data_IF_749640845023
#
_entry.id   IF_749640845023
#
_cell.length_a   1.000
_cell.length_b   1.000
_cell.length_c   1.000
_cell.angle_alpha   90.00
_cell.angle_beta   90.00
_cell.angle_gamma   90.00
#
_symmetry.space_group_name_H-M   'P 1'
#
loop_
_entity.id
_entity.type
_entity.pdbx_description
1 polymer ?
#
# COMPACT_ATOMS: atom_id res chain seq x y z
N UNK A 1 6.14 1.09 4.01
CA UNK A 1 6.04 -0.33 3.01
C UNK A 1 6.82 -1.77 4.06
N UNK A 2 7.84 -1.91 4.14
CA UNK A 2 8.30 -3.38 4.75
C UNK A 2 7.70 -3.94 5.52
N UNK A 3 7.26 -2.89 7.09
CA UNK A 3 6.62 -3.60 8.14
C UNK A 3 4.93 -4.26 8.01
N UNK A 4 4.72 -3.52 6.70
CA UNK A 4 2.93 -4.19 6.13
C UNK A 4 3.49 -4.98 5.36
N UNK A 5 4.46 -5.50 4.43
CA UNK A 5 4.92 -6.24 4.02
C UNK A 5 5.33 -7.76 4.86
N UNK A 6 5.76 -7.63 6.07
CA UNK A 6 6.36 -8.44 7.25
C UNK A 6 4.71 -8.82 7.26
N UNK A 7 3.85 -7.80 7.62
CA UNK A 7 2.17 -8.35 8.28
C UNK A 7 1.53 -9.11 6.87
N UNK A 8 1.95 -8.88 5.90
CA UNK A 8 1.14 -10.08 4.62
C UNK A 8 2.04 -10.97 4.74
N UNK A 9 3.45 -11.56 5.31
CA UNK A 9 4.05 -12.67 5.14
C UNK A 9 3.22 -13.37 6.38
N UNK A 10 3.13 -12.63 7.73
CA UNK A 10 2.56 -13.34 8.80
C UNK A 10 1.20 -13.57 8.76
N UNK A 11 0.64 -13.09 7.81
CA UNK A 11 -0.84 -13.17 7.39
C UNK A 11 -1.19 -14.47 6.48
N UNK A 12 -0.13 -14.99 5.33
CA UNK A 12 -0.06 -15.98 4.44
C UNK A 12 0.21 -17.13 5.18
N UNK A 13 1.06 -16.95 6.37
CA UNK A 13 1.27 -18.43 7.15
C UNK A 13 -0.19 -18.65 7.95
N UNK A 14 -1.04 -17.62 8.40
CA UNK A 14 -2.50 -18.07 8.80
C UNK A 14 -3.13 -18.62 7.67
N UNK A 15 -3.05 -18.74 6.74
CA UNK A 15 -4.10 -18.85 5.35
C UNK A 15 -5.20 -20.28 5.63
N UNK A 16 -4.18 -21.09 6.31
CA UNK A 16 -4.65 -22.47 6.47
C UNK A 16 -5.82 -22.58 7.17
N UNK A 17 -5.62 -21.33 8.04
CA UNK A 17 -6.75 -21.20 9.63
C UNK A 17 -7.77 -20.66 9.05
N UNK A 18 -7.29 -19.29 8.21
CA UNK A 18 -8.74 -18.41 7.92
C UNK A 18 -8.75 -18.80 6.56
N UNK A 19 -8.77 -19.66 5.75
CA UNK A 19 -8.78 -19.61 4.35
C UNK A 19 -8.81 -18.55 3.71
N UNK A 20 -8.76 -17.00 3.78
CA UNK A 20 -8.74 -16.15 2.82
C UNK A 20 -7.20 -15.33 2.14
N UNK A 21 -7.29 -15.08 1.02
CA UNK A 21 -6.10 -14.28 0.80
C UNK A 21 -5.66 -13.03 1.12
N UNK A 22 -4.11 -12.82 0.59
CA UNK A 22 -3.43 -11.69 0.94
C UNK A 22 -3.57 -10.59 -0.08
N UNK A 23 -3.39 -9.86 -0.19
CA UNK A 23 -3.18 -9.11 -1.40
C UNK A 23 -2.46 -7.48 -0.88
N UNK A 24 -2.15 -7.15 -2.51
CA UNK A 24 -1.24 -5.96 -2.44
C UNK A 24 -1.37 -4.93 -2.88
N UNK A 25 -1.50 -3.24 -2.92
CA UNK A 25 -1.38 -2.43 -3.64
C UNK A 25 -0.73 -1.82 -3.76
N UNK A 26 0.26 -1.25 -4.71
CA UNK A 26 1.08 -0.27 -4.53
C UNK A 26 0.93 1.35 -5.29
N UNK A 27 0.41 1.88 -4.23
CA UNK A 27 -0.12 3.33 -5.87
C UNK A 27 1.29 3.93 -6.02
N UNK A 28 2.42 3.83 -5.52
CA UNK A 28 3.27 4.99 -6.11
C UNK A 28 4.32 4.21 -7.17
N UNK A 29 4.30 2.54 -7.33
CA UNK A 29 4.80 1.92 -8.33
C UNK A 29 4.65 1.37 -9.28
N UNK A 30 5.24 1.80 -10.54
CA UNK A 30 5.19 1.02 -11.72
C UNK A 30 4.42 -0.29 -11.78
N UNK A 31 3.22 -1.15 -12.71
CA UNK A 31 2.71 -2.31 -12.77
C UNK A 31 4.48 -3.33 -13.25
N UNK A 32 4.80 -2.85 -13.87
CA UNK A 32 6.35 -3.62 -14.30
C UNK A 32 7.42 -3.48 -13.10
N UNK A 33 7.52 -3.06 -11.83
CA UNK A 33 8.11 -2.96 -10.96
C UNK A 33 8.78 -4.40 -10.80
N UNK A 34 9.93 -4.60 -10.45
CA UNK A 34 10.60 -5.89 -10.05
C UNK A 34 11.29 -5.89 -8.79
N UNK A 35 11.60 -5.08 -7.62
CA UNK A 35 12.06 -4.90 -6.62
C UNK A 35 11.75 -6.81 -6.12
N UNK A 36 12.97 -6.55 -5.07
CA UNK A 36 13.04 -7.98 -4.32
C UNK A 36 11.76 -8.23 -3.64
N UNK A 37 10.77 -7.53 -2.92
CA UNK A 37 9.35 -8.15 -2.56
C UNK A 37 8.75 -8.58 -3.92
N UNK A 38 8.57 -8.09 -4.98
CA UNK A 38 7.97 -8.62 -6.14
C UNK A 38 7.71 -9.85 -6.24
N UNK A 39 9.65 -9.77 -6.54
CA UNK A 39 9.48 -11.46 -7.05
C UNK A 39 9.28 -12.58 -5.89
N UNK A 40 9.64 -12.28 -4.21
CA UNK A 40 9.04 -13.06 -3.34
C UNK A 40 7.44 -13.20 -3.02
N UNK A 41 7.53 -12.23 -3.20
CA UNK A 41 5.64 -12.21 -3.31
C UNK A 41 4.69 -13.10 -4.36
N UNK A 42 5.05 -12.93 -5.68
CA UNK A 42 5.05 -14.08 -6.22
C UNK A 42 5.14 -15.42 -6.81
N UNK A 43 6.51 -15.48 -5.82
CA UNK A 43 6.75 -17.10 -5.51
C UNK A 43 5.95 -17.91 -4.24
N UNK A 44 5.53 -16.64 -3.24
CA UNK A 44 4.63 -16.88 -2.11
C UNK A 44 2.96 -16.89 -3.01
N UNK A 45 2.83 -16.36 -3.48
CA UNK A 45 1.21 -16.34 -4.47
C UNK A 45 0.33 -15.48 -4.12
N UNK A 46 1.32 -14.13 -3.20
CA UNK A 46 0.34 -13.30 -2.83
C UNK A 46 0.39 -12.12 -4.19
N UNK A 47 -0.41 -11.76 -4.67
CA UNK A 47 -0.50 -10.56 -5.57
C UNK A 47 -0.58 -9.78 -5.11
N UNK A 48 0.75 -8.81 -5.56
CA UNK A 48 1.43 -7.33 -5.31
C UNK A 48 1.40 -6.66 -6.74
N UNK A 49 0.31 -5.59 -7.20
CA UNK A 49 0.11 -4.96 -7.46
C UNK A 49 0.42 -3.68 -7.69
N UNK A 50 0.98 -2.61 -8.93
CA UNK A 50 1.47 -1.64 -8.70
C UNK A 50 0.69 -0.65 -9.92
N UNK A 51 0.22 0.42 -9.09
CA UNK A 51 -1.21 1.44 -9.99
C UNK A 51 -0.15 2.93 -10.27
N UNK A 52 0.60 3.34 -9.96
CA UNK A 52 1.54 4.43 -10.40
C UNK A 52 1.94 4.15 -11.74
N UNK A 53 2.60 5.42 -12.29
CA UNK A 53 3.44 5.28 -13.06
C UNK A 53 4.50 6.04 -12.70
N UNK A 54 5.35 5.12 -11.53
CA UNK A 54 6.46 5.69 -11.07
C UNK A 54 6.95 6.84 -10.19
N UNK A 55 6.15 7.91 -10.39
CA UNK A 55 5.94 9.35 -9.80
C UNK A 55 7.02 10.01 -8.92
N UNK A 56 7.70 10.60 -10.53
CA UNK A 56 8.91 11.67 -9.83
C UNK A 56 8.21 12.70 -9.84
N UNK A 57 9.40 13.40 -8.92
CA UNK A 57 8.72 15.12 -8.87
C UNK A 57 8.83 15.79 -10.44
N UNK A 58 9.27 15.17 -11.42
CA UNK A 58 9.49 15.42 -12.55
C UNK A 58 8.23 15.19 -13.63
N UNK A 59 7.01 14.38 -13.21
CA UNK A 59 6.34 13.83 -13.94
C UNK A 59 5.48 15.00 -14.47
N UNK A 60 5.59 15.15 -15.91
CA UNK A 60 4.67 16.33 -16.60
C UNK A 60 3.11 16.16 -16.99
N UNK A 61 3.08 14.55 -16.27
CA UNK A 61 1.89 14.48 -16.50
C UNK A 61 0.96 14.15 -15.26
N UNK A 62 0.37 15.18 -14.53
CA UNK A 62 -0.16 15.12 -13.09
C UNK A 62 -1.53 14.43 -13.58
N UNK A 63 -2.00 14.66 -14.49
CA UNK A 63 -3.94 14.28 -15.11
C UNK A 63 -3.54 12.51 -14.94
N UNK A 64 -3.00 12.08 -15.89
CA UNK A 64 -2.19 11.06 -16.00
C UNK A 64 -1.92 9.73 -15.09
N UNK A 65 -1.19 10.69 -13.89
CA UNK A 65 -0.68 9.97 -13.06
C UNK A 65 -2.37 9.87 -11.55
N UNK A 66 -2.86 11.07 -11.79
CA UNK A 66 -4.10 10.94 -10.54
C UNK A 66 -5.04 10.23 -11.48
N UNK A 67 -5.32 9.84 -12.96
CA UNK A 67 -6.25 8.45 -13.39
C UNK A 67 -6.02 7.64 -13.13
N UNK A 68 -4.54 7.20 -12.84
CA UNK A 68 -4.11 5.82 -12.67
C UNK A 68 -4.00 5.65 -10.98
N UNK A 69 -3.84 6.11 -9.90
CA UNK A 69 -4.42 6.43 -8.58
C UNK A 69 -5.87 5.88 -8.24
N UNK A 70 -6.80 7.16 -9.43
CA UNK A 70 -8.25 6.53 -9.26
C UNK A 70 -8.63 5.38 -9.44
N UNK A 71 -8.44 4.90 -10.69
CA UNK A 71 -8.50 3.34 -11.17
C UNK A 71 -8.03 1.94 -10.61
N UNK A 72 -6.96 2.82 -9.51
CA UNK A 72 -5.92 1.48 -8.71
C UNK A 72 -6.44 1.65 -7.55
N UNK A 73 -7.50 2.84 -7.18
CA UNK A 73 -8.41 2.99 -5.66
C UNK A 73 -9.63 1.57 -6.09
N UNK A 74 -10.13 2.25 -7.10
CA UNK A 74 -11.49 1.27 -7.67
C UNK A 74 -11.21 -0.54 -7.27
N UNK A 75 -10.02 -0.71 -7.94
CA UNK A 75 -9.37 -2.11 -7.79
C UNK A 75 -9.33 -2.62 -6.15
N UNK A 76 -8.55 -1.28 -5.45
CA UNK A 76 -8.53 -2.03 -4.07
C UNK A 76 -9.84 -1.72 -3.01
N UNK A 77 -10.65 -0.73 -3.84
CA UNK A 77 -12.15 -0.55 -3.30
C UNK A 77 -13.02 -2.08 -3.29
N UNK A 78 -12.71 -2.83 -4.30
CA UNK A 78 -13.52 -3.89 -4.88
C UNK A 78 -12.76 -4.65 -4.15
N UNK A 79 -11.37 -5.24 -3.66
CA UNK A 79 -10.68 -6.49 -2.81
C UNK A 79 -11.01 -5.99 -1.42
N UNK A 80 -11.09 -4.90 -0.86
CA UNK A 80 -11.57 -4.87 0.45
C UNK A 80 -13.38 -5.32 0.51
N UNK A 81 -14.10 -4.63 -0.10
CA UNK A 81 -15.54 -4.93 -0.27
C UNK A 81 -15.85 -6.41 -0.52
N UNK A 82 -15.38 -6.94 -1.27
CA UNK A 82 -15.52 -8.19 -1.29
C UNK A 82 -15.97 -9.56 -0.33
N UNK A 83 -15.17 -8.58 0.85
CA UNK A 83 -14.62 -10.05 1.70
C UNK A 83 -14.23 -11.21 1.24
N UNK A 84 -13.23 -11.66 -0.11
CA UNK A 84 -12.74 -12.58 -0.16
C UNK A 84 -10.76 -12.72 0.53
N UNK A 85 -10.89 -11.42 0.91
CA UNK A 85 -9.43 -11.33 1.35
C UNK A 85 -8.94 -11.07 3.23
N UNK A 86 -8.51 -11.65 3.63
CA UNK A 86 -7.78 -11.19 5.18
C UNK A 86 -7.41 -10.51 5.33
N UNK A 87 -6.84 -9.98 4.45
CA UNK A 87 -5.86 -8.65 4.40
C UNK A 87 -5.36 -7.89 3.37
N UNK A 88 -5.67 -6.58 3.26
CA UNK A 88 -5.48 -5.69 1.57
C UNK A 88 -4.47 -4.91 2.18
N UNK A 89 -3.43 -4.53 1.93
CA UNK A 89 -2.35 -3.73 1.96
C UNK A 89 -2.68 -2.62 1.01
N UNK A 90 -2.73 -1.39 1.10
CA UNK A 90 -2.40 -0.43 0.63
C UNK A 90 -1.09 0.90 0.59
N UNK A 91 -0.46 0.11 -0.07
CA UNK A 91 1.69 0.95 0.22
C UNK A 91 1.38 1.81 -0.41
N UNK A 92 1.89 3.06 0.37
CA UNK A 92 2.08 4.45 -0.11
C UNK A 92 0.06 5.05 -0.25
N UNK A 93 -0.99 4.66 -0.20
CA UNK A 93 -2.54 5.39 -0.52
C UNK A 93 -2.25 6.88 -0.06
N UNK A 94 -1.55 7.08 0.94
CA UNK A 94 -1.11 8.86 1.55
C UNK A 94 -1.16 9.95 0.70
N UNK A 95 -0.16 9.24 -0.25
CA UNK A 95 0.25 10.11 -1.56
C UNK A 95 -0.68 10.83 -2.48
N UNK A 96 -1.63 9.69 -2.81
CA UNK A 96 -3.05 10.51 -3.90
C UNK A 96 -3.59 10.71 -3.31
N UNK A 97 -3.92 10.95 -1.78
CA UNK A 97 -5.06 11.65 -1.10
C UNK A 97 -4.00 12.65 -0.98
N UNK A 98 -3.04 13.25 -0.36
CA UNK A 98 -2.16 14.60 -0.45
C UNK A 98 -1.93 15.52 -1.64
N UNK A 99 -2.08 14.78 -2.94
CA UNK A 99 -2.15 15.62 -4.13
C UNK A 99 -3.80 15.56 -4.66
N UNK A 100 -4.74 15.29 -3.80
CA UNK A 100 -5.71 15.23 -3.90
C UNK A 100 -6.28 14.63 -5.27
N UNK A 101 -5.69 13.55 -5.68
CA UNK A 101 -5.51 12.45 -7.00
C UNK A 101 -7.31 11.88 -6.49
N UNK A 102 -7.50 11.34 -5.55
CA UNK A 102 -8.95 10.70 -5.17
C UNK A 102 -9.25 11.26 -4.01
N UNK A 103 -11.18 10.85 -3.80
CA UNK A 103 -11.30 11.83 -2.70
C UNK A 103 -11.02 11.09 -1.36
N UNK A 104 -10.96 11.52 -0.51
CA UNK A 104 -10.86 11.10 0.99
C UNK A 104 -11.92 10.43 1.17
N UNK A 105 -13.06 11.28 1.34
CA UNK A 105 -14.21 10.91 2.08
C UNK A 105 -14.83 9.98 1.48
N UNK A 106 -14.40 8.99 -0.02
CA UNK A 106 -14.60 7.69 -0.60
C UNK A 106 -13.73 6.88 0.55
N UNK A 107 -12.68 6.93 0.79
CA UNK A 107 -11.53 5.84 1.31
C UNK A 107 -11.95 5.77 2.79
N UNK A 108 -12.57 6.99 3.26
CA UNK A 108 -13.22 6.57 4.99
C UNK A 108 -14.37 5.93 4.63
N UNK A 109 -15.20 6.47 3.73
CA UNK A 109 -16.50 5.38 3.52
C UNK A 109 -16.55 3.73 3.55
N UNK A 110 -15.81 3.20 2.74
CA UNK A 110 -14.95 1.85 2.27
C UNK A 110 -14.13 1.61 2.82
N UNK A 111 -13.41 1.85 3.80
CA UNK A 111 -13.08 1.65 5.56
C UNK A 111 -13.71 1.14 6.16
N UNK A 112 -14.88 2.33 6.67
CA UNK A 112 -16.11 1.96 7.52
C UNK A 112 -16.75 0.68 6.99
N UNK A 113 -17.48 0.89 6.02
CA UNK A 113 -17.96 -0.39 5.01
C UNK A 113 -17.39 -1.58 4.89
N UNK A 114 -16.35 -1.99 5.35
CA UNK A 114 -15.44 -3.25 5.18
C UNK A 114 -16.05 -3.74 5.94
N UNK A 115 -15.93 -5.32 5.03
CA UNK A 115 -16.58 -6.77 5.91
C UNK A 115 -15.36 -6.90 7.19
N UNK A 116 -16.14 -7.05 8.74
CA UNK A 116 -15.20 -7.09 9.67
C UNK A 116 -14.00 -7.92 9.95
N UNK A 117 -14.21 -8.42 8.86
CA UNK A 117 -12.87 -9.94 9.10
C UNK A 117 -11.83 -9.74 7.40
N UNK A 118 -11.83 -8.22 7.13
CA UNK A 118 -11.42 -7.85 6.26
C UNK A 118 -10.14 -6.65 6.88
N UNK A 119 -8.85 -7.62 6.93
CA UNK A 119 -8.17 -6.30 7.54
C UNK A 119 -7.29 -5.21 6.69
N UNK A 120 -6.86 -4.10 6.96
CA UNK A 120 -6.83 -3.02 6.12
C UNK A 120 -5.59 -2.43 6.55
N UNK A 121 -4.45 -2.52 6.02
CA UNK A 121 -2.47 -1.83 6.29
C UNK A 121 -2.78 -0.68 5.57
N UNK A 122 -2.84 0.28 6.26
CA UNK A 122 -2.29 1.56 4.61
C UNK A 122 -0.41 2.15 5.28
N UNK A 123 0.05 2.25 4.31
CA UNK A 123 1.32 2.84 4.83
C UNK A 123 1.89 4.19 4.01
N UNK A 124 2.23 5.46 4.32
CA UNK A 124 2.70 6.28 3.75
C UNK A 124 3.02 7.71 4.18
N UNK A 125 3.18 8.90 4.27
CA UNK A 125 3.97 9.83 5.32
C UNK A 125 2.59 10.96 5.20
N UNK A 126 2.52 11.87 5.51
CA UNK A 126 1.94 12.87 5.70
C UNK A 126 0.07 12.37 5.85
N UNK A 127 -0.12 11.10 6.47
CA UNK A 127 -1.25 10.39 6.80
C UNK A 127 -2.37 11.69 7.02
N UNK A 128 -3.67 11.55 6.44
CA UNK A 128 -4.84 12.34 6.91
C UNK A 128 -5.16 11.77 8.06
N UNK A 129 -5.24 13.11 9.08
CA UNK A 129 -6.03 13.21 10.34
C UNK A 129 -7.15 12.19 10.48
N UNK A 130 -7.95 12.09 9.50
CA UNK A 130 -9.33 11.48 9.34
C UNK A 130 -8.93 9.96 9.39
N UNK A 131 -8.00 9.55 8.45
CA UNK A 131 -7.72 8.08 8.63
C UNK A 131 -6.99 7.74 9.86
N UNK A 132 -5.73 9.06 10.60
CA UNK A 132 -5.78 8.10 12.07
C UNK A 132 -6.74 8.16 12.53
N UNK A 133 -7.71 8.76 12.90
CA UNK A 133 -9.03 8.94 13.97
C UNK A 133 -9.99 7.63 14.23
N UNK A 134 -9.80 7.24 12.31
CA UNK A 134 -10.63 5.63 12.18
C UNK A 134 -9.52 4.43 12.31
N UNK A 135 -8.71 4.77 12.52
CA UNK A 135 -7.79 3.38 12.13
C UNK A 135 -7.44 2.98 14.00
N UNK A 136 -7.54 1.66 14.02
CA UNK A 136 -7.63 0.98 15.49
C UNK A 136 -6.00 0.59 15.88
N UNK A 137 -5.08 0.75 15.07
CA UNK A 137 -3.69 1.18 15.90
C UNK A 137 -2.80 2.02 14.24
N UNK A 138 -2.36 3.07 15.27
CA UNK A 138 -1.26 3.92 14.39
C UNK A 138 0.37 3.63 14.76
N UNK A 139 1.09 3.65 14.26
CA UNK A 139 2.43 3.70 14.44
C UNK A 139 3.21 4.74 13.06
N UNK A 140 3.73 6.23 13.69
CA UNK A 140 4.98 6.55 13.53
C UNK A 140 6.30 6.06 13.79
N UNK A 141 6.80 6.30 12.17
CA UNK A 141 8.23 5.35 11.80
C UNK A 141 9.21 6.86 11.77
N UNK A 142 9.71 7.61 13.08
CA UNK A 142 10.26 8.76 12.81
C UNK A 142 12.00 8.35 12.16
N UNK A 143 12.50 9.13 11.19
CA UNK A 143 13.78 8.76 11.11
C UNK A 143 14.21 9.61 12.12
N UNK A 144 15.10 8.63 13.14
CA UNK A 144 16.41 9.31 13.97
C UNK A 144 17.71 9.22 13.43
N UNK A 145 17.79 8.53 12.54
CA UNK A 145 19.30 8.01 11.75
C UNK A 145 19.21 7.57 10.12
N UNK A 146 19.36 7.77 9.58
CA UNK A 146 19.67 7.37 7.88
C UNK A 146 21.07 7.21 7.45
N UNK A 147 21.33 6.16 6.66
CA UNK A 147 22.54 5.78 5.68
C UNK A 147 22.89 6.41 4.78
N UNK A 148 22.16 6.99 4.13
CA UNK A 148 21.67 8.17 3.18
C UNK A 148 22.40 9.33 3.26
N UNK A 149 22.06 9.94 4.71
CA UNK A 149 22.71 11.10 4.86
C UNK A 149 24.21 10.92 5.71
N UNK A 150 24.57 9.98 5.36
CA UNK A 150 25.83 9.57 5.95
C UNK A 150 26.75 8.99 4.61
N UNK A 151 26.18 9.30 3.36
CA UNK A 151 26.70 9.26 2.18
C UNK A 151 26.58 7.91 1.90
N UNK A 152 25.64 6.73 2.58
CA UNK A 152 26.04 5.34 2.28
C UNK A 152 25.17 5.08 1.03
N UNK A 153 25.26 4.58 -0.27
CA UNK A 153 24.33 4.61 -1.32
C UNK A 153 23.29 2.73 -1.07
N UNK A 154 22.53 3.38 -1.52
CA UNK A 154 21.67 2.02 -1.45
C UNK A 154 22.21 0.83 -1.69
N UNK A 155 21.70 -0.15 -0.93
CA UNK A 155 22.15 -2.12 -1.62
C UNK A 155 20.85 -2.59 -1.94
N UNK A 156 21.30 -3.66 -3.06
CA UNK A 156 20.31 -4.23 -3.33
C UNK A 156 19.66 -5.41 -2.59
N UNK A 157 18.69 -5.67 -2.29
CA UNK A 157 18.18 -6.53 -0.84
C UNK A 157 17.98 -5.89 0.65
N UNK A 158 18.35 -4.37 0.12
CA UNK A 158 18.37 -3.93 1.83
C UNK A 158 16.97 -2.88 1.42
N UNK A 159 17.76 -1.93 0.16
CA UNK A 159 16.37 -0.84 0.07
C UNK A 159 15.78 -1.04 -1.40
N UNK A 160 16.13 -1.95 -2.26
CA UNK A 160 15.52 -2.14 -3.22
C UNK A 160 15.41 -4.07 -3.55
#
# INVERSE_FOLDING_TARGET
STAAFGLALRALSGHHVHGKAVRIFQFMKVPSARFGEHRMFEQLGIPIEGLGDGFSWKSQDLEHSAQLARNGWEKAKAAILSGDHFLVVLDELTYPLIYSWMPLDDVLHTLQSRPKEVHVVITGRRCPPEIIALADTVTEMTKIKHAFNAGIPAQRGIED
#
